data_IF_364461805347
#
_entry.id   IF_364461805347
#
_cell.length_a   1.000
_cell.length_b   1.000
_cell.length_c   1.000
_cell.angle_alpha   90.00
_cell.angle_beta   90.00
_cell.angle_gamma   90.00
#
_symmetry.space_group_name_H-M   'P 1'
#
loop_
_entity.id
_entity.type
_entity.pdbx_description
1 polymer ?
#
# COMPACT_ATOMS: atom_id res chain seq x y z
N UNK A 1 -18.21 -11.77 17.60
CA UNK A 1 -18.19 -11.56 15.89
C UNK A 1 -16.37 -12.02 16.59
N UNK A 2 -16.07 -12.88 14.96
CA UNK A 2 -14.74 -13.56 15.12
C UNK A 2 -13.92 -12.18 13.94
N UNK A 3 -12.76 -11.95 14.49
CA UNK A 3 -12.10 -10.83 13.95
C UNK A 3 -11.82 -10.85 12.15
N UNK A 4 -12.21 -12.08 11.25
CA UNK A 4 -12.28 -12.66 10.36
C UNK A 4 -13.57 -11.82 9.63
N UNK A 5 -14.76 -11.23 10.50
CA UNK A 5 -15.97 -11.15 9.78
C UNK A 5 -15.74 -9.22 9.42
N UNK A 6 -14.80 -8.71 10.46
CA UNK A 6 -14.53 -7.45 9.95
C UNK A 6 -13.31 -6.77 9.42
N UNK A 7 -12.26 -8.36 8.95
CA UNK A 7 -11.49 -8.15 8.27
C UNK A 7 -12.00 -8.40 7.08
N UNK A 8 -12.79 -9.06 6.64
CA UNK A 8 -13.54 -9.39 5.19
C UNK A 8 -14.47 -8.08 5.04
N UNK A 9 -15.28 -7.31 5.81
CA UNK A 9 -15.95 -6.19 5.23
C UNK A 9 -14.93 -4.86 4.70
N UNK A 10 -13.79 -5.12 5.78
CA UNK A 10 -12.56 -3.64 5.20
C UNK A 10 -12.03 -4.29 3.95
N UNK A 11 -11.89 -5.79 3.38
CA UNK A 11 -11.12 -5.90 2.57
C UNK A 11 -12.25 -6.01 1.49
N UNK A 12 -13.49 -6.32 1.32
CA UNK A 12 -14.72 -6.00 0.45
C UNK A 12 -14.33 -4.23 0.35
N UNK A 13 -14.17 -3.45 1.20
CA UNK A 13 -14.53 -2.21 1.15
C UNK A 13 -13.79 -1.95 0.25
N UNK A 14 -12.06 -1.82 0.80
CA UNK A 14 -10.94 -1.60 -0.37
C UNK A 14 -10.87 -2.28 -1.36
N UNK A 15 -11.76 -3.79 -1.88
CA UNK A 15 -11.63 -4.12 -3.47
C UNK A 15 -12.28 -3.37 -3.82
N UNK A 16 -13.71 -2.96 -3.29
CA UNK A 16 -14.40 -2.45 -4.34
C UNK A 16 -14.66 -0.97 -4.50
N UNK A 17 -13.90 -0.07 -3.65
CA UNK A 17 -13.61 1.07 -3.48
C UNK A 17 -12.56 1.28 -4.73
N UNK A 18 -11.32 0.26 -5.31
CA UNK A 18 -10.20 0.49 -6.52
C UNK A 18 -11.46 0.37 -7.84
N UNK A 19 -12.74 -0.21 -7.46
CA UNK A 19 -12.94 -0.35 -8.87
C UNK A 19 -14.31 -0.21 -9.34
N UNK A 20 -15.63 0.07 -8.47
CA UNK A 20 -16.83 0.84 -8.71
C UNK A 20 -16.86 1.62 -7.85
N UNK A 21 -15.89 2.36 -7.17
CA UNK A 21 -16.11 4.01 -6.40
C UNK A 21 -16.82 4.46 -5.54
N UNK A 22 -16.33 5.09 -4.67
CA UNK A 22 -16.65 5.47 -3.38
C UNK A 22 -18.42 4.93 -2.91
N UNK A 23 -19.23 5.91 -3.80
CA UNK A 23 -20.81 5.40 -3.36
C UNK A 23 -20.99 4.10 -2.93
N UNK A 24 -20.85 3.16 -4.11
CA UNK A 24 -21.34 1.95 -3.89
C UNK A 24 -20.52 1.04 -2.69
N UNK A 25 -19.18 1.41 -2.82
CA UNK A 25 -18.29 0.62 -1.48
C UNK A 25 -18.48 0.48 -0.69
N UNK A 26 -19.76 2.71 -0.38
CA UNK A 26 -19.88 2.68 1.11
C UNK A 26 -21.25 1.65 1.61
N UNK A 27 -22.17 1.75 0.59
CA UNK A 27 -23.22 0.93 0.66
C UNK A 27 -23.06 -0.30 0.73
N UNK A 28 -22.39 -1.03 -0.39
CA UNK A 28 -22.01 -2.15 0.13
C UNK A 28 -21.32 -2.86 1.50
N UNK A 29 -20.27 -2.20 1.94
CA UNK A 29 -19.94 -1.84 3.47
C UNK A 29 -21.08 -2.39 4.48
N UNK A 30 -21.71 -0.85 4.31
CA UNK A 30 -22.84 -1.21 5.29
C UNK A 30 -23.52 -1.84 5.37
N UNK A 31 -24.50 -2.08 4.21
CA UNK A 31 -25.29 -3.67 4.35
C UNK A 31 -24.64 -4.60 4.30
N UNK A 32 -23.47 -4.48 4.18
CA UNK A 32 -22.79 -6.37 4.87
C UNK A 32 -22.63 -6.39 6.70
N UNK A 33 -22.40 -4.83 7.21
CA UNK A 33 -22.08 -4.73 8.25
C UNK A 33 -23.67 -5.35 9.46
N UNK A 34 -24.44 -4.18 8.42
CA UNK A 34 -25.79 -4.22 9.07
C UNK A 34 -26.85 -5.47 8.74
N UNK A 35 -26.76 -6.42 7.27
CA UNK A 35 -27.38 -7.84 7.63
C UNK A 35 -26.42 -8.76 8.57
N UNK A 36 -25.58 -8.74 8.98
CA UNK A 36 -24.22 -9.31 9.32
C UNK A 36 -24.62 -9.77 11.33
N UNK A 37 -24.87 -8.39 11.82
CA UNK A 37 -25.22 -8.05 12.91
C UNK A 37 -26.93 -7.75 13.39
N UNK A 38 -27.09 -8.09 14.37
CA UNK A 38 -28.29 -7.47 15.04
C UNK A 38 -28.02 -6.15 15.23
N UNK A 39 -29.56 -5.12 15.20
CA UNK A 39 -29.06 -3.70 15.44
C UNK A 39 -28.80 -3.50 16.91
N UNK A 40 -28.55 -3.80 17.46
CA UNK A 40 -27.67 -3.82 19.26
C UNK A 40 -26.24 -3.86 19.06
N UNK A 41 -25.92 -4.98 18.38
CA UNK A 41 -24.71 -5.26 18.01
C UNK A 41 -23.64 -4.12 16.94
N UNK A 42 -24.56 -3.57 16.32
CA UNK A 42 -23.93 -2.42 15.03
C UNK A 42 -22.49 -1.84 15.91
N UNK A 43 -23.06 -1.08 17.33
CA UNK A 43 -22.41 0.17 17.66
C UNK A 43 -20.83 -0.55 17.77
N UNK A 44 -20.77 -1.83 18.87
CA UNK A 44 -19.65 -2.20 18.99
C UNK A 44 -18.76 -3.17 17.64
N UNK A 45 -19.52 -3.43 16.92
CA UNK A 45 -18.97 -3.48 15.23
C UNK A 45 -18.52 -2.27 14.71
N UNK A 46 -18.84 -1.44 14.57
CA UNK A 46 -18.47 -0.35 14.01
C UNK A 46 -16.89 0.30 14.87
N UNK A 47 -17.03 -0.12 16.26
CA UNK A 47 -15.86 0.61 16.75
C UNK A 47 -14.92 -0.58 16.94
N UNK A 48 -15.02 -1.61 16.74
CA UNK A 48 -13.98 -3.02 16.19
C UNK A 48 -13.39 -2.24 14.39
N UNK A 49 -14.63 -2.18 13.69
CA UNK A 49 -13.69 -1.42 12.46
C UNK A 49 -12.93 -0.50 12.22
N UNK A 50 -13.54 0.40 12.92
CA UNK A 50 -12.62 1.75 13.73
C UNK A 50 -11.35 1.46 14.00
N UNK A 51 -11.07 0.11 15.02
CA UNK A 51 -9.92 -0.12 15.90
C UNK A 51 -8.71 -0.84 14.91
N UNK A 52 -9.55 -1.81 14.42
CA UNK A 52 -8.47 -2.19 13.45
C UNK A 52 -8.43 -1.44 12.27
N UNK A 53 -9.06 -1.08 11.43
CA UNK A 53 -8.60 0.17 10.05
C UNK A 53 -7.63 1.04 11.02
N UNK A 54 -7.47 1.40 12.12
CA UNK A 54 -6.35 2.42 12.73
C UNK A 54 -5.28 1.72 12.59
N UNK A 55 -5.19 0.25 13.46
CA UNK A 55 -4.27 -0.45 13.27
C UNK A 55 -3.35 -1.07 12.25
N UNK A 56 -4.08 -1.40 11.07
CA UNK A 56 -4.02 -1.43 9.79
C UNK A 56 -3.45 -0.04 8.78
N UNK A 57 -4.06 1.32 9.42
CA UNK A 57 -4.05 2.65 8.94
C UNK A 57 -1.94 2.57 9.48
N UNK A 58 -1.68 2.64 10.65
CA UNK A 58 -0.60 2.96 11.73
C UNK A 58 0.50 1.35 11.09
N UNK A 59 -0.40 0.31 10.67
CA UNK A 59 1.25 -0.71 10.12
C UNK A 59 1.27 -0.02 8.95
N UNK A 60 0.28 0.31 7.50
CA UNK A 60 0.91 0.90 6.69
C UNK A 60 2.09 1.97 6.87
N UNK A 61 1.34 3.04 7.59
CA UNK A 61 2.30 3.91 7.57
C UNK A 61 4.13 3.82 8.25
N UNK A 62 4.19 2.76 8.48
CA UNK A 62 5.57 2.40 9.14
C UNK A 62 6.42 1.39 8.21
N UNK A 63 5.36 0.98 7.23
CA UNK A 63 5.65 0.44 5.70
C UNK A 63 6.39 1.26 4.72
N UNK A 64 5.35 2.81 4.43
CA UNK A 64 5.38 3.98 3.95
C UNK A 64 6.70 4.22 3.70
N UNK A 65 7.76 3.95 4.48
CA UNK A 65 9.41 4.34 4.46
C UNK A 65 9.87 3.43 3.52
N UNK A 66 10.25 4.05 2.54
CA UNK A 66 10.69 3.57 0.89
C UNK A 66 11.54 3.50 1.17
N UNK A 67 12.76 4.12 2.40
CA UNK A 67 14.21 3.54 2.85
C UNK A 67 14.44 1.96 3.37
N UNK A 68 13.19 1.08 3.63
CA UNK A 68 13.41 0.20 4.86
C UNK A 68 13.02 -0.68 3.81
N UNK A 69 12.95 -0.99 2.60
CA UNK A 69 13.08 -2.51 1.41
C UNK A 69 14.04 -2.85 1.24
N UNK A 70 13.55 -3.94 0.80
CA UNK A 70 15.17 -4.38 0.07
C UNK A 70 15.47 -3.86 -1.00
N UNK A 71 14.42 -3.79 -1.88
CA UNK A 71 14.99 -3.08 -3.25
C UNK A 71 15.86 -1.41 -2.91
N UNK A 72 16.12 -0.81 -1.89
CA UNK A 72 16.50 0.30 -1.62
C UNK A 72 18.08 -0.75 -1.59
N UNK A 73 18.17 -1.01 -1.20
CA UNK A 73 19.48 -2.01 -0.86
C UNK A 73 20.27 -2.58 -2.26
N UNK A 74 19.24 -3.19 -2.96
CA UNK A 74 19.30 -3.47 -4.31
C UNK A 74 19.95 -1.58 -5.35
N UNK A 75 18.65 -1.01 -5.50
CA UNK A 75 18.95 0.31 -5.56
C UNK A 75 20.30 0.99 -5.77
N UNK A 76 20.77 0.85 -4.27
CA UNK A 76 22.24 1.29 -4.05
C UNK A 76 23.56 0.62 -4.37
N UNK A 77 23.24 -0.80 -4.51
CA UNK A 77 24.37 -1.45 -4.75
C UNK A 77 24.20 -1.75 -6.81
N UNK A 78 23.03 -0.81 -7.50
CA UNK A 78 23.12 -1.00 -8.67
C UNK A 78 23.57 0.66 -8.72
N UNK A 79 23.45 1.67 -8.10
CA UNK A 79 24.89 2.72 -8.20
C UNK A 79 26.03 2.61 -8.04
N UNK A 80 26.45 1.47 -7.35
CA UNK A 80 28.30 1.19 -7.04
C UNK A 80 28.63 0.60 -8.55
N UNK A 81 27.25 -0.69 -8.93
CA UNK A 81 27.95 -0.96 -10.18
C UNK A 81 27.69 -0.09 -11.60
N UNK A 82 27.25 1.46 -11.57
CA UNK A 82 27.18 1.94 -12.34
C UNK A 82 27.94 2.77 -12.29
N UNK A 83 28.92 3.52 -10.85
CA UNK A 83 30.11 3.46 -11.09
C UNK A 83 30.88 2.67 -11.69
N UNK A 84 31.16 1.55 -11.31
CA UNK A 84 32.40 0.78 -11.66
C UNK A 84 32.03 0.76 -12.83
N UNK A 85 30.76 0.14 -13.48
CA UNK A 85 31.00 0.56 -15.32
C UNK A 85 31.44 2.19 -15.72
N UNK A 86 31.25 2.85 -14.99
CA UNK A 86 31.96 4.51 -15.89
C UNK A 86 33.70 4.03 -15.81
N UNK A 87 34.35 3.49 -14.76
CA UNK A 87 35.60 3.23 -14.65
C UNK A 87 36.20 2.73 -15.68
N UNK A 88 35.16 1.47 -15.96
CA UNK A 88 35.32 0.49 -17.08
C UNK A 88 35.52 0.88 -18.53
N UNK A 89 34.67 1.56 -18.51
CA UNK A 89 34.68 2.61 -19.88
C UNK A 89 35.95 3.36 -20.04
N UNK A 90 36.98 4.25 -19.57
CA UNK A 90 38.00 4.48 -19.52
C UNK A 90 39.09 4.08 -19.66
N UNK A 91 39.00 2.12 -19.33
CA UNK A 91 39.71 1.51 -19.79
C UNK A 91 39.62 0.86 -21.46
N UNK A 92 40.54 0.92 -22.30
CA UNK A 92 40.12 0.23 -23.99
C UNK A 92 39.98 -0.68 -23.72
N UNK A 93 40.56 -2.16 -22.98
CA UNK A 93 40.66 -3.67 -23.11
C UNK A 93 39.19 -3.82 -22.70
N UNK A 94 38.97 -2.99 -21.26
CA UNK A 94 37.24 -3.30 -21.00
C UNK A 94 36.29 -2.74 -21.19
N UNK A 95 36.45 -1.56 -22.58
CA UNK A 95 35.26 -1.01 -22.49
C UNK A 95 33.50 -1.15 -23.05
N UNK A 96 34.19 -2.50 -23.67
CA UNK A 96 33.10 -2.97 -24.18
C UNK A 96 32.47 -3.81 -22.93
N UNK A 97 32.82 -4.30 -22.02
CA UNK A 97 32.32 -5.26 -20.39
C UNK A 97 31.59 -3.65 -19.96
N UNK A 98 32.31 -2.72 -20.02
CA UNK A 98 31.52 -0.99 -18.97
C UNK A 98 30.17 -1.18 -20.23
N UNK A 99 30.10 -1.16 -21.03
CA UNK A 99 29.00 -0.15 -21.78
C UNK A 99 27.87 -1.72 -21.89
N UNK A 100 27.89 -2.76 -21.37
CA UNK A 100 27.27 -4.07 -21.32
C UNK A 100 26.96 -3.57 -19.98
N UNK A 101 27.58 -3.52 -18.87
CA UNK A 101 26.96 -3.39 -17.26
C UNK A 101 26.16 -1.81 -17.40
N UNK A 102 26.80 -0.92 -17.87
CA UNK A 102 26.27 0.30 -17.88
C UNK A 102 24.93 0.35 -18.27
N UNK A 103 24.38 -0.31 -19.39
CA UNK A 103 23.16 -0.47 -19.96
C UNK A 103 22.40 -1.17 -19.18
N UNK A 104 23.03 -2.58 -19.03
CA UNK A 104 21.67 -3.02 -17.92
C UNK A 104 21.69 -2.30 -16.61
N UNK A 105 22.77 -2.03 -15.99
CA UNK A 105 22.41 -1.30 -14.44
C UNK A 105 21.25 0.01 -14.69
N UNK A 106 20.98 0.37 -16.01
CA UNK A 106 20.51 1.52 -16.24
C UNK A 106 18.94 1.16 -16.24
N UNK A 107 18.65 0.16 -17.21
CA UNK A 107 17.40 -0.65 -17.49
C UNK A 107 17.19 -1.11 -15.98
N UNK A 108 17.55 -1.91 -15.27
CA UNK A 108 17.24 -2.45 -13.95
C UNK A 108 16.88 -1.40 -12.91
N UNK A 109 17.89 -0.58 -12.90
CA UNK A 109 17.49 0.68 -12.18
C UNK A 109 16.25 1.40 -12.28
N UNK A 110 16.28 2.27 -13.64
CA UNK A 110 14.98 2.32 -13.86
C UNK A 110 13.63 1.82 -13.41
N UNK A 111 13.69 0.27 -13.90
CA UNK A 111 12.63 -0.58 -13.76
C UNK A 111 11.97 -0.61 -11.84
N UNK A 112 13.36 -0.77 -11.46
CA UNK A 112 13.20 -0.68 -9.91
C UNK A 112 12.63 0.40 -8.85
N UNK A 113 13.13 1.99 -9.64
CA UNK A 113 12.33 3.24 -9.48
C UNK A 113 11.49 3.14 -9.53
N UNK A 114 10.81 2.92 -10.57
CA UNK A 114 9.44 3.32 -11.08
C UNK A 114 8.73 1.63 -10.30
N UNK A 115 9.03 0.89 -9.58
CA UNK A 115 8.39 -0.18 -9.34
C UNK A 115 7.94 0.70 -7.53
N UNK A 116 9.35 0.90 -7.26
CA UNK A 116 9.69 1.39 -5.88
C UNK A 116 8.70 2.79 -5.98
N UNK A 117 8.02 3.82 -6.95
CA UNK A 117 7.46 4.63 -6.68
C UNK A 117 5.94 4.34 -7.28
N UNK A 118 5.92 3.56 -7.63
CA UNK A 118 4.13 2.32 -7.72
C UNK A 118 3.86 1.78 -6.41
N UNK A 119 4.91 1.21 -6.16
CA UNK A 119 4.34 0.60 -4.49
C UNK A 119 3.83 1.87 -3.50
N UNK A 120 4.76 2.85 -3.12
CA UNK A 120 4.53 4.47 -2.76
C UNK A 120 3.28 5.03 -2.72
N UNK A 121 3.20 5.02 -3.88
CA UNK A 121 1.59 5.40 -4.53
C UNK A 121 0.66 4.70 -3.94
N UNK A 122 1.18 3.37 -4.23
CA UNK A 122 -0.39 2.15 -4.14
C UNK A 122 -0.39 2.30 -2.40
N UNK A 123 0.14 2.28 -1.65
CA UNK A 123 0.43 2.62 -0.07
C UNK A 123 0.05 3.95 0.60
N UNK A 124 0.05 5.31 -0.26
CA UNK A 124 -0.59 6.37 -0.05
C UNK A 124 -2.44 6.43 -0.40
N UNK A 125 -2.56 5.67 -1.37
CA UNK A 125 -4.09 5.31 -1.83
C UNK A 125 -4.86 4.26 -0.56
N UNK A 126 -4.06 3.48 -0.26
CA UNK A 126 -4.44 2.57 0.65
C UNK A 126 -4.77 3.50 1.81
N UNK A 127 -3.99 4.19 2.76
CA UNK A 127 -3.87 4.84 3.94
C UNK A 127 -4.99 6.00 3.51
N UNK A 128 -5.39 7.12 2.62
CA UNK A 128 -6.71 7.32 1.97
C UNK A 128 -8.00 6.74 2.31
N UNK A 129 -8.28 5.03 1.63
CA UNK A 129 -8.77 4.60 1.93
C UNK A 129 -9.03 4.11 3.04
N UNK A 130 -8.38 3.72 3.87
CA UNK A 130 -8.29 3.41 5.12
C UNK A 130 -8.95 4.14 5.90
N UNK A 131 -8.36 5.83 6.28
CA UNK A 131 -8.90 6.90 6.33
C UNK A 131 -10.38 7.10 6.68
N UNK A 132 -10.65 7.05 5.00
CA UNK A 132 -12.56 6.94 4.47
C UNK A 132 -13.12 5.84 5.55
N UNK A 133 -12.48 5.00 5.23
CA UNK A 133 -13.64 3.15 6.12
C UNK A 133 -13.35 4.34 8.25
N UNK A 134 -12.30 4.54 8.48
CA UNK A 134 -11.99 5.50 9.95
C UNK A 134 -13.61 6.46 9.80
N UNK A 135 -13.83 7.13 9.31
CA UNK A 135 -14.20 8.50 8.76
C UNK A 135 -15.60 7.90 8.12
N UNK A 136 -16.10 6.82 7.79
CA UNK A 136 -17.62 5.98 7.71
C UNK A 136 -17.99 5.75 9.27
N UNK A 137 -16.77 4.77 9.84
CA UNK A 137 -17.39 4.41 10.94
C UNK A 137 -17.63 5.75 12.62
N UNK A 138 -16.49 6.41 12.19
CA UNK A 138 -16.99 7.55 13.19
C UNK A 138 -18.47 8.24 12.96
N UNK A 139 -18.52 8.61 11.70
CA UNK A 139 -19.91 9.12 11.30
C UNK A 139 -21.25 8.19 11.67
N UNK A 140 -21.14 6.86 11.97
CA UNK A 140 -22.28 5.87 12.16
C UNK A 140 -22.37 5.99 13.68
N UNK A 141 -21.09 6.03 14.27
CA UNK A 141 -21.38 5.79 15.61
C UNK A 141 -21.69 6.90 16.26
N UNK A 142 -21.71 8.42 15.67
CA UNK A 142 -22.16 9.93 15.97
C UNK A 142 -23.71 9.77 15.75
N UNK A 143 -24.53 8.81 14.66
CA UNK A 143 -25.79 8.84 14.63
C UNK A 143 -26.64 8.02 15.13
N UNK A 144 -25.83 6.81 15.48
CA UNK A 144 -26.49 5.54 16.67
C UNK A 144 -26.13 5.97 18.25
N UNK A 145 -25.47 6.93 18.47
CA UNK A 145 -25.53 7.55 19.82
C UNK A 145 -26.48 8.61 20.12
#
# INVERSE_FOLDING_TARGET
MSKETVDEAIDMYVKERMVRGKQMAITHFLASLYLKEQSEGIIDCMRRVRGLTRYYMDLTKVMLNPFKGPEVAWLFSMVNIAIYACFLLSVEDQRLLGIALLSGTLVNGGYLIHNMTRKWCDMHVMLAIYDEIVQIADHELETLV
#
